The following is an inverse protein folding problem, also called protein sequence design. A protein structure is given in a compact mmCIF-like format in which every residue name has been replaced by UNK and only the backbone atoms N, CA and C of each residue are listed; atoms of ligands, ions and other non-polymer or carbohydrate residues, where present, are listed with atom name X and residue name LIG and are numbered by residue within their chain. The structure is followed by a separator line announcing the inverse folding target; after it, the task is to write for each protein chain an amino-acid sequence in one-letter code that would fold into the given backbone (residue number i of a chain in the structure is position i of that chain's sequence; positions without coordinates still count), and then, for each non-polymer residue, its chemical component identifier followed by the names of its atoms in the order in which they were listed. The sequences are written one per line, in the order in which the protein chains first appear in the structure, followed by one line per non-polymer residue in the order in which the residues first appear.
data_IF_754010988694
#
_entry.id   IF_754010988694
#
_cell.length_a   1.000
_cell.length_b   1.000
_cell.length_c   1.000
_cell.angle_alpha   90.00
_cell.angle_beta   90.00
_cell.angle_gamma   90.00
#
_symmetry.space_group_name_H-M   'P 1'
#
loop_
_entity.id
_entity.type
_entity.pdbx_description
1 polymer ?
#
# COMPACT_ATOMS: atom_id res chain seq x y z
N UNK A 1 12.52 -35.97 28.02
CA UNK A 1 13.14 -34.79 27.89
C UNK A 1 12.31 -33.68 27.81
N UNK A 2 11.30 -32.70 28.55
CA UNK A 2 10.01 -31.83 28.24
C UNK A 2 10.92 -30.88 27.31
N UNK A 3 10.68 -30.68 25.84
CA UNK A 3 10.89 -29.19 25.45
C UNK A 3 10.41 -28.06 26.06
N UNK A 4 10.41 -27.18 27.05
CA UNK A 4 10.03 -26.01 27.25
C UNK A 4 9.43 -25.25 26.24
N UNK A 5 8.12 -25.13 25.52
CA UNK A 5 7.37 -24.48 24.71
C UNK A 5 7.97 -22.86 25.03
N UNK A 6 8.67 -22.54 26.15
CA UNK A 6 8.54 -21.08 26.66
C UNK A 6 10.08 -20.23 26.47
N UNK A 7 11.26 -21.69 26.20
CA UNK A 7 12.36 -20.98 26.34
C UNK A 7 12.44 -21.24 24.71
N UNK A 8 11.85 -22.04 23.66
CA UNK A 8 11.45 -21.38 22.36
C UNK A 8 10.54 -20.33 21.79
N UNK A 9 9.60 -20.15 22.57
CA UNK A 9 9.18 -18.80 22.54
C UNK A 9 10.21 -17.57 22.80
N UNK A 10 10.92 -17.63 24.30
CA UNK A 10 11.85 -16.32 24.41
C UNK A 10 13.15 -16.49 23.54
N UNK A 11 13.61 -17.63 23.11
CA UNK A 11 14.41 -17.61 21.68
C UNK A 11 14.21 -16.90 20.66
N UNK A 12 12.83 -16.94 20.10
CA UNK A 12 12.34 -16.89 18.83
C UNK A 12 12.36 -15.60 19.21
N UNK A 13 11.96 -14.97 20.37
CA UNK A 13 11.40 -13.28 20.87
C UNK A 13 12.90 -12.42 20.52
N UNK A 14 14.11 -13.75 21.05
CA UNK A 14 15.39 -12.85 21.38
C UNK A 14 15.93 -12.87 19.87
N UNK A 15 15.63 -13.70 18.75
CA UNK A 15 16.43 -13.60 17.49
C UNK A 15 15.02 -13.04 16.49
N UNK A 16 14.07 -12.68 16.50
CA UNK A 16 13.26 -11.87 15.31
C UNK A 16 12.91 -10.64 15.91
N UNK A 17 13.81 -10.17 15.15
CA UNK A 17 13.57 -8.58 14.79
C UNK A 17 12.56 -8.00 14.27
N UNK A 18 11.96 -8.60 13.18
CA UNK A 18 10.60 -9.17 12.65
C UNK A 18 9.11 -8.76 12.49
N UNK A 19 8.68 -8.14 13.03
CA UNK A 19 7.26 -7.47 13.12
C UNK A 19 6.39 -8.29 12.84
N UNK A 20 5.11 -8.63 13.47
CA UNK A 20 4.41 -10.14 13.84
C UNK A 20 3.99 -10.12 12.68
N UNK A 21 2.87 -9.09 11.94
CA UNK A 21 2.06 -9.04 10.86
C UNK A 21 3.35 -9.48 9.71
N UNK A 22 4.60 -8.95 9.38
CA UNK A 22 4.88 -9.49 8.62
C UNK A 22 5.31 -10.83 8.63
N UNK A 23 5.58 -11.74 9.68
CA UNK A 23 6.07 -12.89 9.96
C UNK A 23 4.63 -13.49 9.57
N UNK A 24 3.70 -13.04 9.77
CA UNK A 24 1.97 -14.04 9.26
C UNK A 24 1.97 -14.13 7.66
N UNK A 25 2.29 -12.82 6.97
CA UNK A 25 2.62 -12.80 5.87
C UNK A 25 3.50 -13.84 4.61
N UNK A 26 5.03 -13.69 5.52
CA UNK A 26 5.71 -14.18 5.18
C UNK A 26 5.23 -16.20 4.89
N UNK A 27 4.67 -16.34 6.55
CA UNK A 27 4.28 -17.76 6.54
C UNK A 27 3.53 -18.06 5.68
N UNK A 28 2.71 -17.31 5.87
CA UNK A 28 1.30 -17.22 4.49
C UNK A 28 1.88 -17.52 2.95
N UNK A 29 2.49 -16.73 2.36
CA UNK A 29 3.12 -16.46 0.99
C UNK A 29 3.79 -18.45 1.45
N UNK A 30 4.52 -18.59 2.19
CA UNK A 30 5.69 -20.06 2.23
C UNK A 30 4.80 -21.10 2.08
N UNK A 31 3.76 -21.09 2.97
CA UNK A 31 2.86 -22.20 3.44
C UNK A 31 2.09 -22.43 1.83
N UNK A 32 1.74 -21.02 1.18
CA UNK A 32 0.28 -21.43 0.03
C UNK A 32 1.08 -21.59 -1.00
N UNK A 33 2.56 -20.66 -1.37
CA UNK A 33 3.25 -21.90 -2.37
C UNK A 33 3.81 -22.77 -2.20
N UNK A 34 3.99 -23.61 -0.92
CA UNK A 34 4.73 -25.14 -0.78
C UNK A 34 3.22 -25.49 -1.28
N UNK A 35 2.21 -25.73 -0.55
CA UNK A 35 0.96 -26.01 -1.05
C UNK A 35 0.62 -26.63 -2.16
N UNK A 36 0.55 -25.46 -3.16
CA UNK A 36 0.47 -25.33 -4.20
C UNK A 36 1.48 -25.75 -4.97
N UNK A 37 2.72 -25.81 -5.09
CA UNK A 37 4.26 -26.64 -5.57
C UNK A 37 3.92 -28.38 -5.51
N UNK A 38 3.27 -28.48 -4.19
CA UNK A 38 3.15 -30.30 -3.99
C UNK A 38 2.25 -30.56 -4.66
N UNK A 39 1.00 -29.83 -4.78
CA UNK A 39 -0.13 -30.10 -5.55
C UNK A 39 -0.57 -30.58 -7.37
N UNK A 40 0.33 -28.97 -7.58
CA UNK A 40 1.06 -29.55 -8.77
C UNK A 40 1.62 -30.26 -9.04
N UNK A 41 2.68 -30.68 -8.19
CA UNK A 41 3.37 -31.66 -8.95
C UNK A 41 2.97 -33.01 -8.55
N UNK A 42 2.04 -33.52 -7.31
CA UNK A 42 1.30 -34.66 -7.63
C UNK A 42 0.48 -34.77 -8.73
N UNK A 43 -0.47 -33.79 -9.43
CA UNK A 43 -1.53 -33.51 -10.12
C UNK A 43 -0.79 -34.00 -12.03
N UNK A 44 0.77 -33.91 -11.50
CA UNK A 44 1.56 -33.49 -12.72
C UNK A 44 1.86 -34.96 -12.92
N UNK A 45 2.66 -35.67 -11.86
CA UNK A 45 2.78 -37.32 -12.00
C UNK A 45 1.64 -37.86 -12.17
N UNK A 46 0.78 -38.22 -11.65
CA UNK A 46 -0.58 -38.42 -12.32
C UNK A 46 -1.02 -38.83 -13.32
N UNK A 47 -0.91 -37.17 -14.02
CA UNK A 47 -1.62 -37.15 -15.34
C UNK A 47 -0.46 -37.22 -16.32
N UNK A 48 0.79 -37.49 -16.29
CA UNK A 48 2.01 -37.63 -17.23
C UNK A 48 1.69 -38.79 -17.56
N UNK A 49 1.04 -39.69 -16.75
CA UNK A 49 0.86 -41.38 -17.40
C UNK A 49 -0.21 -41.69 -19.12
N UNK A 50 -1.07 -40.45 -18.52
CA UNK A 50 -2.28 -40.31 -19.60
C UNK A 50 -2.07 -39.66 -20.92
N UNK A 51 -1.51 -38.18 -20.48
CA UNK A 51 -0.89 -37.32 -21.26
C UNK A 51 0.61 -37.29 -21.26
N UNK A 52 1.66 -37.77 -22.09
CA UNK A 52 2.92 -37.91 -22.37
C UNK A 52 3.71 -36.29 -22.78
N UNK A 53 2.74 -35.52 -23.57
CA UNK A 53 3.11 -34.39 -23.76
C UNK A 53 2.29 -33.28 -23.05
N UNK A 54 1.96 -33.12 -21.99
CA UNK A 54 1.11 -32.25 -20.83
C UNK A 54 2.92 -31.39 -20.12
N UNK A 55 2.56 -30.36 -20.29
CA UNK A 55 3.70 -29.15 -19.78
C UNK A 55 3.24 -28.75 -17.88
N UNK A 56 4.39 -28.84 -17.20
CA UNK A 56 4.15 -28.56 -16.00
C UNK A 56 3.04 -27.26 -15.82
N UNK A 57 3.46 -26.80 -16.70
CA UNK A 57 2.88 -24.90 -17.00
C UNK A 57 1.35 -25.13 -17.02
N UNK A 58 0.95 -25.65 -17.60
CA UNK A 58 -0.78 -26.39 -17.84
C UNK A 58 -1.38 -26.82 -17.10
N UNK A 59 -0.90 -26.99 -15.28
CA UNK A 59 -1.18 -27.59 -14.21
C UNK A 59 -1.50 -26.39 -13.84
N UNK A 60 -2.99 -26.13 -13.80
CA UNK A 60 -3.66 -25.03 -12.82
C UNK A 60 -5.02 -25.57 -11.84
N UNK A 61 -4.59 -24.88 -10.83
CA UNK A 61 -5.50 -24.72 -9.39
C UNK A 61 -6.42 -24.19 -9.42
N UNK A 62 -7.49 -24.29 -9.68
CA UNK A 62 -8.46 -23.03 -9.55
C UNK A 62 -8.97 -22.54 -8.23
N UNK A 63 -8.62 -23.15 -7.33
CA UNK A 63 -9.12 -23.10 -5.92
C UNK A 63 -7.77 -22.31 -5.26
N UNK A 64 -6.61 -22.49 -5.49
CA UNK A 64 -5.52 -21.62 -5.33
C UNK A 64 -5.26 -20.25 -5.63
N UNK A 65 -5.47 -20.22 -7.36
CA UNK A 65 -4.75 -19.48 -8.41
C UNK A 65 -6.02 -18.98 -8.93
N UNK A 66 -5.83 -17.37 -9.71
CA UNK A 66 -7.35 -16.34 -9.78
C UNK A 66 -7.64 -16.89 -11.34
N UNK A 67 -8.33 -17.92 -11.22
CA UNK A 67 -8.85 -18.23 -12.97
C UNK A 67 -10.18 -17.39 -12.99
N UNK A 68 -10.32 -16.85 -14.22
CA UNK A 68 -11.76 -15.76 -14.53
C UNK A 68 -12.93 -16.83 -14.37
N UNK A 69 -12.77 -18.09 -15.05
CA UNK A 69 -14.21 -18.53 -15.35
C UNK A 69 -14.62 -19.41 -13.74
N UNK A 70 -14.06 -19.23 -12.96
CA UNK A 70 -14.02 -20.18 -11.76
C UNK A 70 -14.10 -19.18 -10.22
N UNK A 71 -14.22 -18.01 -10.29
CA UNK A 71 -14.22 -17.14 -9.48
C UNK A 71 -15.34 -17.47 -8.73
N UNK A 72 -16.62 -17.30 -9.12
CA UNK A 72 -18.03 -17.41 -8.54
C UNK A 72 -17.97 -18.57 -7.62
N UNK A 73 -17.24 -19.35 -7.93
CA UNK A 73 -17.01 -20.97 -6.96
C UNK A 73 -15.85 -20.62 -6.02
N UNK A 74 -14.52 -20.15 -6.42
CA UNK A 74 -13.57 -19.52 -5.12
C UNK A 74 -13.46 -18.19 -5.12
N UNK A 75 -14.46 -17.61 -4.59
CA UNK A 75 -14.13 -16.05 -4.52
C UNK A 75 -13.14 -15.85 -3.49
N UNK A 76 -12.35 -15.95 -2.54
CA UNK A 76 -11.08 -16.27 -2.14
C UNK A 76 -10.04 -16.21 -2.44
N UNK A 77 -10.27 -16.69 -3.97
CA UNK A 77 -8.64 -16.49 -4.85
C UNK A 77 -8.25 -15.29 -5.08
N UNK A 78 -9.40 -13.84 -5.01
CA UNK A 78 -9.26 -12.47 -5.19
C UNK A 78 -7.79 -12.12 -3.84
N UNK A 79 -7.77 -12.92 -2.76
CA UNK A 79 -7.02 -12.74 -1.16
C UNK A 79 -5.79 -13.86 -1.97
N UNK A 80 -5.98 -14.83 -2.01
CA UNK A 80 -4.82 -15.84 -1.60
C UNK A 80 -4.04 -15.85 -3.01
N UNK A 81 -4.44 -15.74 -4.45
CA UNK A 81 -4.03 -15.76 -5.68
C UNK A 81 -2.30 -14.88 -5.38
N UNK A 82 -2.65 -13.72 -4.65
CA UNK A 82 -1.21 -13.20 -4.53
C UNK A 82 -0.05 -13.63 -3.98
N UNK A 83 -0.45 -14.67 -2.77
CA UNK A 83 0.49 -15.21 -2.02
C UNK A 83 0.84 -16.32 -2.66
N UNK A 84 0.18 -16.91 -4.04
CA UNK A 84 0.54 -17.98 -4.71
C UNK A 84 1.70 -17.72 -5.42
N UNK A 85 2.51 -18.01 -5.30
CA UNK A 85 3.81 -18.13 -6.70
C UNK A 85 4.11 -19.41 -7.34
N UNK A 86 4.27 -19.44 -8.33
CA UNK A 86 4.29 -20.18 -9.40
C UNK A 86 5.50 -20.74 -10.17
N UNK A 87 6.54 -19.67 -9.81
CA UNK A 87 7.78 -19.29 -10.13
C UNK A 87 8.98 -19.22 -9.05
N UNK A 88 9.86 -19.91 -9.08
CA UNK A 88 11.10 -19.85 -8.16
C UNK A 88 11.43 -18.73 -7.75
N UNK A 89 11.77 -17.84 -9.07
CA UNK A 89 12.12 -16.42 -9.12
C UNK A 89 11.21 -15.76 -8.49
N UNK A 90 9.45 -15.45 -9.04
CA UNK A 90 8.85 -14.84 -8.51
C UNK A 90 8.84 -14.78 -6.71
N UNK A 91 8.93 -16.33 -6.23
CA UNK A 91 8.62 -16.87 -4.70
C UNK A 91 10.07 -15.91 -4.25
N UNK A 92 11.00 -16.21 -4.79
CA UNK A 92 12.47 -15.07 -4.05
C UNK A 92 11.95 -13.73 -4.04
N UNK A 93 11.70 -13.05 -4.97
CA UNK A 93 11.36 -11.60 -5.28
C UNK A 93 9.90 -11.29 -4.16
N UNK A 94 9.07 -12.23 -4.33
CA UNK A 94 7.91 -11.87 -3.35
C UNK A 94 8.59 -12.08 -1.53
N UNK A 95 9.05 -13.06 -1.80
CA UNK A 95 9.62 -13.23 -0.33
C UNK A 95 9.95 -11.47 0.01
N UNK A 96 11.48 -10.94 -0.77
CA UNK A 96 11.90 -9.78 -0.40
C UNK A 96 10.52 -8.79 -0.28
N UNK A 97 9.76 -8.67 -1.24
CA UNK A 97 8.75 -7.56 -1.11
C UNK A 97 7.98 -7.60 0.08
N UNK A 98 7.48 -8.93 0.89
CA UNK A 98 7.30 -8.44 1.71
C UNK A 98 7.45 -8.37 3.43
N UNK A 99 8.92 -9.13 3.42
CA UNK A 99 10.37 -8.89 4.31
C UNK A 99 9.93 -7.48 4.08
N UNK A 100 10.70 -6.70 2.96
CA UNK A 100 10.67 -5.28 3.35
C UNK A 100 9.65 -4.10 3.25
N UNK A 101 8.45 -4.18 2.93
CA UNK A 101 7.83 -3.84 1.90
C UNK A 101 6.80 -3.91 3.60
N UNK A 102 6.51 -5.38 4.03
CA UNK A 102 5.44 -5.37 5.16
C UNK A 102 6.12 -4.78 6.56
N UNK A 103 7.09 -5.29 6.77
CA UNK A 103 8.02 -4.78 7.69
C UNK A 103 8.14 -2.99 7.73
N UNK A 104 8.38 -2.49 6.74
CA UNK A 104 8.04 -1.02 6.76
C UNK A 104 7.41 -0.38 6.83
N UNK A 105 5.92 -1.10 6.46
CA UNK A 105 4.52 -0.15 6.73
C UNK A 105 4.73 -0.75 8.52
N UNK A 106 4.55 -1.68 8.56
CA UNK A 106 4.00 -2.41 10.18
C UNK A 106 5.09 -1.09 11.34
N UNK A 107 6.35 -0.95 10.84
CA UNK A 107 7.22 0.04 11.66
C UNK A 107 6.45 1.30 11.58
N UNK A 108 6.44 2.03 10.51
CA UNK A 108 5.33 3.46 10.76
C UNK A 108 3.88 3.13 10.90
N UNK A 109 3.20 2.61 10.48
CA UNK A 109 1.78 2.54 11.09
C UNK A 109 1.44 1.98 12.55
N UNK A 110 1.88 0.68 13.15
CA UNK A 110 2.01 0.39 14.46
C UNK A 110 3.14 0.77 15.53
N UNK A 111 3.79 1.71 15.48
CA UNK A 111 5.11 1.94 16.03
C UNK A 111 4.72 1.91 17.48
N UNK A 112 4.04 0.76 18.24
CA UNK A 112 3.57 0.43 19.61
C UNK A 112 3.37 -0.76 20.12
N UNK A 113 4.63 -1.30 19.49
CA UNK A 113 4.98 -2.63 20.22
C UNK A 113 6.48 -2.65 20.53
N UNK A 114 7.11 -1.71 20.92
CA UNK A 114 8.98 -2.40 20.57
C UNK A 114 9.14 -1.40 22.06
N UNK A 115 8.29 -0.91 22.89
CA UNK A 115 8.65 -0.07 24.59
C UNK A 115 7.77 -0.26 25.77
N UNK A 116 7.68 -1.92 26.13
CA UNK A 116 7.93 -2.17 27.09
C UNK A 116 8.04 -3.35 27.67
N UNK A 117 9.22 -3.44 27.63
CA UNK A 117 10.17 -5.05 27.82
C UNK A 117 9.17 -5.70 29.07
N UNK A 118 8.25 -5.58 29.93
CA UNK A 118 7.93 -6.00 31.01
C UNK A 118 5.91 -6.16 31.05
N UNK A 119 5.57 -6.33 29.94
CA UNK A 119 3.91 -6.83 29.57
C UNK A 119 4.08 -7.76 28.91
N UNK A 120 2.74 -8.93 29.48
CA UNK A 120 2.22 -9.84 28.90
C UNK A 120 2.08 -9.90 27.74
N UNK A 121 2.39 -11.14 26.70
CA UNK A 121 2.07 -11.10 25.15
C UNK A 121 0.64 -10.68 25.33
N UNK A 122 0.04 -11.07 26.27
CA UNK A 122 -1.61 -10.87 26.19
C UNK A 122 -1.99 -9.03 26.53
N UNK A 123 -1.03 -8.40 27.01
CA UNK A 123 -1.26 -6.84 26.94
C UNK A 123 -1.25 -6.60 25.56
N UNK A 124 -0.35 -7.15 24.98
CA UNK A 124 -0.08 -6.68 23.97
C UNK A 124 -0.86 -6.78 22.70
N UNK A 125 -1.47 -7.89 23.10
CA UNK A 125 -2.91 -8.35 21.67
C UNK A 125 -4.00 -7.50 21.78
N UNK A 126 -4.02 -6.98 23.70
CA UNK A 126 -4.83 -6.79 24.01
C UNK A 126 -5.04 -4.92 23.59
N UNK A 127 -3.43 -4.08 23.40
CA UNK A 127 -3.91 -3.19 23.13
C UNK A 127 -3.50 -2.42 21.81
N UNK A 128 -3.56 -3.74 20.81
CA UNK A 128 -3.59 -3.22 19.72
C UNK A 128 -4.88 -3.00 19.09
N UNK A 129 -5.77 -2.48 18.51
CA UNK A 129 -7.00 -2.10 17.64
C UNK A 129 -7.07 -3.33 16.97
N UNK A 130 -8.55 -4.20 17.25
CA UNK A 130 -8.66 -5.41 16.91
C UNK A 130 -8.29 -5.96 15.22
N UNK A 131 -8.14 -4.75 14.76
CA UNK A 131 -7.21 -4.83 13.43
C UNK A 131 -6.14 -3.58 12.90
N UNK A 132 -4.71 -4.30 12.61
CA UNK A 132 -3.56 -2.89 12.18
C UNK A 132 -4.06 -2.83 10.93
N UNK A 133 -3.70 -1.15 11.03
CA UNK A 133 -3.83 -0.71 9.74
C UNK A 133 -3.46 -1.40 8.49
N UNK A 134 -1.93 -1.87 8.65
CA UNK A 134 -0.93 -2.64 7.66
C UNK A 134 -2.08 -3.66 6.84
N UNK A 135 -2.55 -4.30 7.85
CA UNK A 135 -3.69 -5.63 7.45
C UNK A 135 -4.52 -4.96 6.94
N UNK A 136 -5.57 -4.05 6.62
CA UNK A 136 -6.34 -3.31 6.50
C UNK A 136 -6.48 -2.97 5.08
N UNK A 137 -5.25 -1.90 4.50
CA UNK A 137 -4.38 -1.56 3.83
C UNK A 137 -3.62 -2.62 2.65
N UNK A 138 -3.51 -3.57 3.22
CA UNK A 138 -2.78 -5.08 2.53
C UNK A 138 -4.08 -5.70 1.68
N UNK A 139 -4.71 -6.21 2.81
CA UNK A 139 -5.46 -6.84 2.26
C UNK A 139 -6.60 -6.09 1.44
N UNK A 140 -6.74 -4.80 1.50
CA UNK A 140 -7.93 -3.79 0.99
C UNK A 140 -7.02 -3.85 -0.49
N UNK A 141 -6.47 -3.69 -0.64
CA UNK A 141 -5.55 -3.34 -1.52
C UNK A 141 -5.09 -4.47 -2.95
N UNK A 142 -5.37 -5.58 -2.38
CA UNK A 142 -4.76 -7.32 -2.97
C UNK A 142 -6.55 -6.92 -3.53
N UNK A 143 -7.49 -7.28 -2.83
CA UNK A 143 -8.81 -7.93 -3.18
C UNK A 143 -9.34 -6.93 -3.72
N UNK A 144 -9.59 -5.54 -3.66
CA UNK A 144 -10.04 -4.46 -4.76
C UNK A 144 -9.26 -4.48 -6.16
N UNK A 145 -7.52 -4.86 -6.33
CA UNK A 145 -6.46 -4.70 -7.39
C UNK A 145 -6.71 -5.95 -8.05
N UNK A 146 -6.73 -7.18 -7.26
CA UNK A 146 -7.24 -8.23 -8.19
C UNK A 146 -8.60 -8.36 -8.90
N UNK A 147 -9.45 -7.99 -7.96
CA UNK A 147 -10.70 -7.85 -8.93
C UNK A 147 -10.91 -6.90 -9.90
N UNK A 148 -10.64 -5.69 -9.65
CA UNK A 148 -10.17 -4.77 -10.83
C UNK A 148 -9.73 -5.26 -12.09
N UNK A 149 -8.40 -6.32 -12.08
CA UNK A 149 -8.15 -7.18 -12.92
C UNK A 149 -8.72 -7.87 -13.79
N UNK A 150 -9.19 -8.75 -12.67
CA UNK A 150 -10.36 -9.41 -13.14
C UNK A 150 -11.18 -9.09 -14.52
N UNK A 151 -11.80 -7.82 -13.53
CA UNK A 151 -12.98 -7.53 -14.39
C UNK A 151 -12.78 -6.86 -15.91
N UNK A 152 -11.32 -5.88 -16.19
CA UNK A 152 -10.66 -5.44 -17.20
C UNK A 152 -10.55 -6.70 -18.17
N UNK A 153 -9.40 -7.50 -17.47
CA UNK A 153 -8.95 -8.54 -18.43
C UNK A 153 -9.86 -9.75 -18.96
N UNK A 154 -11.32 -9.67 -18.28
CA UNK A 154 -11.99 -11.00 -18.75
C UNK A 154 -12.76 -10.04 -19.99
N UNK A 155 -13.06 -8.56 -19.32
CA UNK A 155 -13.63 -7.96 -20.30
C UNK A 155 -13.40 -7.61 -21.81
N UNK A 156 -11.93 -7.78 -21.92
CA UNK A 156 -10.58 -7.38 -22.63
C UNK A 156 -10.92 -9.47 -23.62
N UNK A 157 -10.89 -9.71 -22.70
CA UNK A 157 -10.55 -11.64 -23.20
C UNK A 157 -12.31 -11.51 -24.69
N UNK A 158 -13.38 -11.56 -23.65
CA UNK A 158 -14.66 -11.30 -24.44
C UNK A 158 -14.57 -10.17 -25.31
N UNK A 159 -14.54 -9.27 -25.41
CA UNK A 159 -14.45 -8.16 -27.18
C UNK A 159 -12.91 -9.08 -28.09
N UNK A 160 -11.79 -9.96 -27.75
CA UNK A 160 -11.12 -10.63 -28.11
C UNK A 160 -11.59 -11.19 -28.95
N UNK A 161 -12.84 -12.32 -28.53
CA UNK A 161 -13.30 -13.69 -28.59
C UNK A 161 -12.67 -14.74 -28.40
N UNK A 162 -11.80 -14.62 -27.57
CA UNK A 162 -10.47 -15.45 -26.87
C UNK A 162 -11.16 -16.40 -25.65
N UNK A 163 -12.20 -16.87 -25.74
CA UNK A 163 -12.94 -17.41 -24.70
C UNK A 163 -12.13 -18.39 -23.54
N UNK A 164 -10.84 -19.42 -24.19
CA UNK A 164 -10.52 -20.46 -23.67
C UNK A 164 -8.98 -19.46 -22.82
N UNK A 165 -8.56 -18.33 -23.14
CA UNK A 165 -8.32 -17.57 -22.18
C UNK A 165 -8.58 -17.35 -20.76
N UNK A 166 -9.94 -17.59 -20.54
CA UNK A 166 -10.74 -16.89 -19.25
C UNK A 166 -10.57 -18.37 -18.42
N UNK A 167 -9.86 -19.48 -18.73
CA UNK A 167 -9.91 -20.82 -18.13
C UNK A 167 -7.82 -20.63 -17.83
N UNK A 168 -7.54 -19.34 -17.82
CA UNK A 168 -5.91 -19.78 -17.75
C UNK A 168 -5.62 -18.42 -16.35
N UNK A 169 -4.60 -18.74 -15.44
CA UNK A 169 -5.24 -18.25 -14.15
C UNK A 169 -4.12 -16.50 -14.52
N UNK A 170 -5.03 -15.84 -13.64
CA UNK A 170 -4.32 -14.02 -13.81
C UNK A 170 -3.05 -14.42 -12.80
N UNK A 171 -1.44 -14.53 -13.15
CA UNK A 171 -0.41 -14.92 -12.50
C UNK A 171 0.02 -13.20 -12.14
N UNK A 172 -0.51 -12.22 -11.34
CA UNK A 172 0.11 -11.19 -10.55
C UNK A 172 0.89 -11.75 -9.91
N UNK A 173 0.61 -12.10 -8.60
CA UNK A 173 1.28 -12.74 -7.53
C UNK A 173 2.00 -11.60 -6.92
N UNK A 174 2.91 -11.63 -6.13
CA UNK A 174 3.61 -10.66 -5.67
C UNK A 174 3.68 -9.40 -5.44
N UNK A 175 3.55 -9.26 -7.73
CA UNK A 175 3.98 -8.14 -8.53
C UNK A 175 2.99 -7.26 -8.13
N UNK A 176 2.08 -7.31 -7.67
CA UNK A 176 0.16 -6.23 -6.85
C UNK A 176 0.89 -5.42 -6.12
N UNK A 177 1.97 -5.91 -5.34
CA UNK A 177 1.92 -5.16 -3.88
C UNK A 177 3.85 -4.28 -3.96
N UNK A 178 4.07 -4.21 -5.10
CA UNK A 178 5.23 -3.26 -5.44
C UNK A 178 4.92 -2.43 -5.61
N UNK A 179 3.80 -1.83 -6.54
CA UNK A 179 3.57 -0.30 -6.33
C UNK A 179 2.78 0.30 -5.40
N UNK A 180 2.02 -0.52 -5.01
CA UNK A 180 1.03 0.33 -3.49
C UNK A 180 2.44 0.24 -2.54
N UNK A 181 3.07 -0.58 -2.09
CA UNK A 181 4.42 -0.22 -1.54
C UNK A 181 5.42 1.30 -1.52
N UNK A 182 5.52 0.84 -3.01
CA UNK A 182 6.18 1.86 -2.95
C UNK A 182 5.15 3.71 -3.10
N UNK A 183 4.10 3.80 -3.19
CA UNK A 183 2.94 5.16 -3.12
C UNK A 183 3.27 5.05 -1.54
N UNK A 184 3.24 4.34 -0.47
CA UNK A 184 3.22 4.57 0.79
C UNK A 184 4.36 4.80 1.38
N UNK A 185 5.66 4.16 0.88
CA UNK A 185 7.09 5.43 0.73
C UNK A 185 7.11 6.39 0.43
N UNK A 186 6.24 7.15 -0.66
CA UNK A 186 6.02 8.05 -1.20
C UNK A 186 5.73 8.40 0.33
N UNK A 187 4.42 8.40 0.59
CA UNK A 187 3.43 8.96 1.43
C UNK A 187 4.31 9.58 2.82
N UNK A 188 5.06 8.57 3.39
CA UNK A 188 5.86 8.78 4.78
C UNK A 188 6.88 9.05 4.95
N UNK A 189 7.82 8.94 3.73
CA UNK A 189 9.19 9.64 3.77
C UNK A 189 9.85 9.67 2.35
N UNK A 190 9.18 11.47 1.98
CA UNK A 190 9.15 11.44 0.29
C UNK A 190 10.42 12.27 0.11
N UNK A 191 11.28 11.98 0.85
CA UNK A 191 12.48 13.29 0.65
C UNK A 191 13.79 12.00 1.26
N UNK A 192 13.63 11.01 2.12
CA UNK A 192 14.31 9.55 1.76
C UNK A 192 15.18 9.62 0.53
N UNK A 193 16.24 9.67 0.02
CA UNK A 193 17.17 9.46 -0.90
C UNK A 193 17.72 7.57 -0.64
N UNK A 194 16.80 6.84 -1.74
CA UNK A 194 17.54 5.64 -2.33
C UNK A 194 18.75 5.54 -2.99
N UNK A 195 20.16 5.01 -2.17
CA UNK A 195 20.63 4.23 -3.27
C UNK A 195 20.57 3.44 -3.46
N UNK A 196 20.71 3.23 -4.69
CA UNK A 196 20.76 2.03 -5.75
C UNK A 196 22.08 1.57 -5.74
N UNK A 197 22.64 0.61 -5.77
CA UNK A 197 24.09 0.60 -5.89
C UNK A 197 25.12 1.31 -5.97
N UNK A 198 25.28 2.03 -5.60
CA UNK A 198 26.33 3.60 -5.36
C UNK A 198 25.73 4.24 -5.98
N UNK A 199 25.61 3.69 -7.49
CA UNK A 199 25.48 4.52 -8.68
C UNK A 199 24.17 5.75 -8.73
N UNK A 200 23.41 5.23 -8.30
CA UNK A 200 21.81 5.83 -8.59
C UNK A 200 21.53 6.29 -7.24
N UNK A 201 21.19 7.87 -7.37
CA UNK A 201 20.89 8.29 -6.17
C UNK A 201 19.29 8.88 -6.53
N UNK A 202 18.01 8.86 -6.25
CA UNK A 202 16.87 9.30 -6.44
C UNK A 202 16.15 9.62 -5.27
N UNK A 203 15.18 10.57 -5.36
CA UNK A 203 14.22 10.55 -4.46
C UNK A 203 13.13 9.50 -4.44
N UNK A 204 13.08 9.09 -3.01
CA UNK A 204 11.57 7.81 -2.88
C UNK A 204 10.13 8.55 -3.52
N UNK A 205 10.21 9.87 -3.27
CA UNK A 205 8.93 10.90 -4.48
C UNK A 205 8.66 10.12 -5.71
N UNK A 206 9.95 9.63 -6.17
CA UNK A 206 10.15 9.45 -7.64
C UNK A 206 9.96 8.11 -8.02
N UNK A 207 10.11 7.30 -6.79
CA UNK A 207 9.70 5.82 -6.63
C UNK A 207 8.40 5.26 -7.62
N UNK A 208 7.13 5.73 -7.38
CA UNK A 208 6.34 5.32 -7.80
C UNK A 208 6.19 4.82 -9.66
N UNK A 209 6.82 6.42 -10.05
CA UNK A 209 6.76 6.59 -11.69
C UNK A 209 7.84 5.84 -12.06
N UNK A 210 8.82 5.33 -11.48
CA UNK A 210 9.88 4.81 -12.24
C UNK A 210 9.26 3.59 -12.05
N UNK A 211 9.22 2.44 -10.86
CA UNK A 211 8.12 1.55 -11.25
C UNK A 211 7.06 1.37 -12.48
N UNK A 212 6.30 2.63 -12.46
CA UNK A 212 5.34 2.58 -13.39
C UNK A 212 5.64 2.24 -14.98
N UNK A 213 7.04 3.02 -14.96
CA UNK A 213 7.56 3.08 -16.63
C UNK A 213 8.38 2.02 -16.18
N UNK A 214 9.44 1.13 -15.36
CA UNK A 214 9.69 -0.29 -15.86
C UNK A 214 8.37 -1.29 -15.68
N UNK A 215 7.07 -1.29 -15.23
CA UNK A 215 6.04 -2.05 -15.65
C UNK A 215 5.62 -2.27 -16.99
N UNK A 216 5.29 -0.86 -17.64
CA UNK A 216 5.59 -0.43 -18.92
C UNK A 216 6.84 -1.02 -19.84
N UNK A 217 7.70 -0.80 -19.45
CA UNK A 217 8.70 -1.84 -20.56
C UNK A 217 8.83 -3.15 -20.48
N UNK A 218 8.75 -3.85 -19.34
CA UNK A 218 8.24 -5.16 -19.09
C UNK A 218 6.95 -5.84 -19.71
N UNK A 219 6.09 -5.16 -20.01
CA UNK A 219 4.79 -4.94 -20.49
C UNK A 219 5.24 -5.50 -22.22
N UNK A 220 5.92 -4.02 -22.60
CA UNK A 220 6.22 -4.03 -24.14
C UNK A 220 6.92 -5.29 -24.49
N UNK A 221 8.60 -5.63 -23.85
CA UNK A 221 9.19 -6.46 -23.73
C UNK A 221 8.32 -8.07 -23.85
N UNK A 222 7.32 -8.07 -22.71
CA UNK A 222 6.84 -9.50 -22.91
C UNK A 222 5.78 -9.33 -23.66
N UNK A 223 5.60 -8.55 -24.96
CA UNK A 223 3.97 -8.31 -25.29
C UNK A 223 2.77 -8.31 -24.63
N UNK A 224 2.90 -8.43 -22.90
CA UNK A 224 1.64 -9.06 -22.61
C UNK A 224 1.50 -7.77 -21.82
N UNK A 225 -0.21 -7.31 -21.56
CA UNK A 225 -0.63 -5.98 -20.81
C UNK A 225 -0.46 -6.46 -19.23
N UNK A 226 0.04 -8.13 -18.93
CA UNK A 226 -0.04 -8.74 -17.61
C UNK A 226 0.93 -7.89 -16.40
N UNK A 227 2.03 -7.07 -16.63
CA UNK A 227 2.70 -6.71 -15.66
C UNK A 227 2.23 -4.92 -15.77
N UNK A 228 1.74 -4.47 -16.55
CA UNK A 228 1.20 -2.58 -16.33
C UNK A 228 -0.04 -2.83 -16.36
N UNK A 229 -0.88 -3.74 -16.42
CA UNK A 229 -2.21 -3.50 -16.01
C UNK A 229 -2.60 -3.61 -14.57
N UNK A 230 -1.96 -4.66 -13.96
CA UNK A 230 -2.07 -4.66 -12.36
C UNK A 230 -1.35 -3.09 -11.44
N UNK A 231 0.08 -3.00 -12.05
CA UNK A 231 0.73 -1.96 -11.99
C UNK A 231 -0.64 -0.53 -11.70
N UNK A 232 -1.11 -0.41 -12.56
CA UNK A 232 -1.90 0.95 -12.51
C UNK A 232 -2.82 0.86 -12.09
N UNK A 233 -3.82 -0.46 -11.68
CA UNK A 233 -4.75 -0.53 -11.02
C UNK A 233 -4.73 -0.28 -9.59
N UNK A 234 -3.11 -1.28 -8.89
CA UNK A 234 -3.24 -1.31 -7.75
C UNK A 234 -2.61 0.24 -7.54
N UNK A 235 -1.86 0.99 -8.39
CA UNK A 235 -1.53 2.15 -7.94
C UNK A 235 -2.44 3.32 -7.67
N UNK A 236 -3.57 2.95 -8.48
CA UNK A 236 -4.67 3.73 -8.18
C UNK A 236 -5.75 3.28 -6.89
N UNK A 237 -5.83 2.09 -6.38
CA UNK A 237 -6.30 1.40 -5.73
C UNK A 237 -5.28 2.20 -4.31
N UNK A 238 -4.24 1.75 -4.54
CA UNK A 238 -3.48 2.16 -2.94
C UNK A 238 -3.73 3.99 -2.65
N UNK A 239 -3.17 4.62 -4.66
CA UNK A 239 -3.53 6.14 -3.97
C UNK A 239 -5.11 6.31 -3.82
N UNK A 240 -5.80 5.19 -3.67
CA UNK A 240 -7.48 6.09 -3.32
C UNK A 240 -7.70 5.97 -1.76
N UNK A 241 -6.73 4.71 -1.08
CA UNK A 241 -7.02 3.94 0.12
C UNK A 241 -6.18 5.02 1.20
N UNK A 242 -5.16 5.51 0.27
CA UNK A 242 -4.47 6.29 1.23
C UNK A 242 -4.84 7.65 1.49
N UNK A 243 -5.58 8.30 0.44
CA UNK A 243 -5.72 9.49 -0.39
C UNK A 243 -7.03 9.86 1.16
N UNK A 244 -8.07 8.69 1.00
CA UNK A 244 -9.60 8.88 1.30
C UNK A 244 -9.96 7.81 2.60
N UNK A 245 -9.29 7.06 2.54
CA UNK A 245 -9.80 5.77 3.60
C UNK A 245 -8.95 5.80 4.88
N UNK A 246 -7.75 5.68 4.35
CA UNK A 246 -6.80 5.53 5.55
C UNK A 246 -6.75 6.01 6.95
N UNK A 247 -6.62 5.15 7.86
CA UNK A 247 -7.20 6.21 9.37
C UNK A 247 -5.99 6.30 9.87
N UNK A 248 -4.91 7.46 9.86
CA UNK A 248 -3.59 7.21 10.71
C UNK A 248 -3.72 7.80 11.95
N UNK A 249 -3.28 6.84 12.91
CA UNK A 249 -3.38 6.83 14.38
C UNK A 249 -2.03 8.17 14.50
N UNK A 250 -2.88 8.83 15.33
CA UNK A 250 -2.33 10.51 16.01
C UNK A 250 -0.59 10.81 16.16
N UNK A 251 0.76 9.85 15.37
CA UNK A 251 1.41 10.34 15.76
C UNK A 251 1.62 12.05 14.81
N UNK A 252 0.44 12.28 14.31
CA UNK A 252 0.29 13.94 13.25
C UNK A 252 -0.66 14.54 14.49
N UNK A 253 -1.01 14.19 16.31
CA UNK A 253 -2.18 14.93 16.68
C UNK A 253 -1.60 15.54 17.29
N UNK A 254 -0.53 15.66 17.42
CA UNK A 254 -0.07 17.32 18.08
C UNK A 254 0.06 18.78 17.89
N UNK A 255 -0.62 18.84 15.85
CA UNK A 255 -0.93 20.09 15.81
C UNK A 255 -1.80 20.92 15.80
N UNK A 256 -3.02 20.18 16.64
CA UNK A 256 -4.64 20.52 16.73
C UNK A 256 -4.20 21.04 18.17
N UNK A 257 -4.49 21.82 19.42
CA UNK A 257 -5.27 21.69 20.36
C UNK A 257 -5.91 21.00 20.36
N UNK A 258 -6.59 19.52 20.60
CA UNK A 258 -7.65 19.26 20.88
C UNK A 258 -8.50 19.75 22.25
N UNK A 259 -9.31 19.99 22.22
CA UNK A 259 -10.39 19.99 23.39
C UNK A 259 -10.39 18.84 24.41
N UNK A 260 -9.92 18.55 25.40
CA UNK A 260 -9.85 17.21 25.80
C UNK A 260 -9.24 16.10 24.98
N UNK A 261 -8.66 15.65 26.12
CA UNK A 261 -7.84 14.23 25.26
C UNK A 261 -8.55 13.33 24.48
N UNK A 262 -9.20 13.35 23.46
CA UNK A 262 -9.82 12.88 22.24
C UNK A 262 -8.31 13.15 21.63
N UNK A 263 -7.71 11.51 21.12
CA UNK A 263 -6.91 11.64 19.81
C UNK A 263 -7.76 11.89 18.31
N UNK A 264 -7.56 13.04 17.89
CA UNK A 264 -8.59 13.30 16.94
C UNK A 264 -8.36 12.59 15.44
N UNK A 265 -8.65 11.07 15.46
CA UNK A 265 -8.69 10.56 14.09
C UNK A 265 -8.75 11.01 12.75
N UNK A 266 -7.53 11.26 11.66
CA UNK A 266 -7.82 11.83 10.69
C UNK A 266 -7.87 10.62 9.61
N UNK A 267 -8.84 10.75 8.69
CA UNK A 267 -9.14 9.97 8.00
C UNK A 267 -8.43 10.90 6.72
N UNK A 268 -7.98 10.10 6.16
CA UNK A 268 -7.01 10.21 4.97
C UNK A 268 -5.98 11.30 4.80
N UNK A 269 -5.25 11.58 3.53
CA UNK A 269 -4.28 12.22 3.46
C UNK A 269 -4.72 13.59 2.34
N UNK A 270 -5.50 14.76 2.94
CA UNK A 270 -5.60 15.33 2.03
C UNK A 270 -4.83 16.54 0.94
N UNK A 271 -3.46 16.37 1.33
CA UNK A 271 -2.21 17.58 1.21
C UNK A 271 -2.55 17.37 -0.32
N UNK A 272 -1.54 18.65 -0.90
CA UNK A 272 -1.66 18.70 -2.34
C UNK A 272 -0.35 18.48 -2.70
N UNK A 273 0.87 17.76 -1.36
CA UNK A 273 1.69 16.96 -2.02
C UNK A 273 1.66 15.58 -2.01
N UNK A 274 0.72 14.95 -1.85
CA UNK A 274 -0.14 13.84 -2.39
C UNK A 274 -1.66 13.61 -3.35
N UNK A 275 -1.21 14.61 -3.77
CA UNK A 275 -2.40 15.22 -5.05
C UNK A 275 -2.04 13.87 -6.25
N UNK A 276 -3.01 13.13 -6.92
CA UNK A 276 -2.46 12.20 -7.78
C UNK A 276 -1.35 13.00 -8.84
N UNK A 277 -1.33 14.30 -9.69
CA UNK A 277 -0.37 15.10 -10.39
C UNK A 277 0.94 15.15 -9.66
N UNK A 278 1.07 14.87 -8.19
CA UNK A 278 2.35 14.86 -7.55
C UNK A 278 3.31 13.58 -7.95
N UNK A 279 2.35 12.83 -8.12
CA UNK A 279 3.07 11.32 -8.78
C UNK A 279 4.17 11.66 -10.18
N UNK A 280 3.46 12.21 -11.25
CA UNK A 280 3.93 12.54 -12.52
C UNK A 280 5.43 13.83 -12.07
N UNK A 281 6.24 13.23 -13.26
CA UNK A 281 7.31 14.52 -13.45
C UNK A 281 6.79 15.86 -13.55
N UNK A 282 7.72 17.12 -13.56
CA UNK A 282 7.30 18.34 -13.28
C UNK A 282 7.16 18.90 -14.97
N UNK A 283 7.46 17.59 -15.67
CA UNK A 283 7.47 18.65 -17.22
C UNK A 283 5.75 17.91 -17.83
N UNK A 284 5.64 16.59 -17.18
CA UNK A 284 4.11 16.68 -17.75
C UNK A 284 2.87 16.98 -16.54
N UNK A 285 2.95 17.56 -15.24
CA UNK A 285 2.41 17.83 -14.53
C UNK A 285 1.22 18.64 -14.96
N UNK A 286 1.74 19.63 -15.99
CA UNK A 286 0.72 20.66 -16.96
C UNK A 286 -0.81 19.94 -17.41
N UNK A 287 0.09 19.19 -18.00
CA UNK A 287 -1.13 18.95 -19.42
C UNK A 287 -2.23 17.88 -18.73
N UNK A 288 -1.28 17.04 -17.29
CA UNK A 288 -2.20 15.98 -16.60
C UNK A 288 -3.28 16.71 -15.39
N UNK A 289 -2.76 17.75 -15.01
CA UNK A 289 -3.62 18.63 -14.24
C UNK A 289 -4.97 19.00 -14.80
N UNK A 290 -5.44 19.27 -15.63
CA UNK A 290 -7.01 19.68 -16.11
C UNK A 290 -7.64 18.02 -16.43
N UNK A 291 -6.81 17.51 -16.70
CA UNK A 291 -7.46 16.01 -16.84
C UNK A 291 -8.08 14.77 -15.50
N UNK A 292 -6.86 14.74 -14.61
CA UNK A 292 -7.02 14.73 -13.10
C UNK A 292 -7.90 15.18 -12.44
N UNK A 293 -8.13 16.56 -12.77
CA UNK A 293 -9.16 17.85 -11.84
C UNK A 293 -10.86 16.89 -12.57
N UNK A 294 -10.47 17.12 -13.61
CA UNK A 294 -11.97 16.51 -14.25
C UNK A 294 -12.45 15.26 -14.17
N UNK A 295 -11.58 14.43 -13.69
CA UNK A 295 -11.98 13.08 -13.09
C UNK A 295 -12.20 13.12 -11.63
N UNK A 296 -11.65 13.56 -10.96
CA UNK A 296 -12.34 14.16 -9.19
C UNK A 296 -13.50 14.71 -9.73
N UNK A 297 -13.50 16.07 -10.29
CA UNK A 297 -14.93 16.29 -10.17
C UNK A 297 -16.01 15.18 -10.39
N UNK A 298 -15.54 14.02 -11.59
CA UNK A 298 -16.71 13.32 -12.15
C UNK A 298 -16.53 12.59 -11.10
N UNK A 299 -16.04 12.16 -10.48
CA UNK A 299 -15.76 11.32 -8.92
C UNK A 299 -16.70 11.66 -8.01
N UNK A 300 -17.12 13.07 -7.76
CA UNK A 300 -17.05 13.57 -6.85
C UNK A 300 -19.04 13.95 -7.27
N UNK A 301 -19.23 14.10 -8.77
CA UNK A 301 -20.57 14.50 -9.04
C UNK A 301 -21.25 12.84 -8.80
N UNK A 302 -20.41 11.49 -8.77
CA UNK A 302 -20.99 10.28 -8.75
C UNK A 302 -21.03 9.63 -7.67
N UNK A 303 -20.52 10.79 -6.46
CA UNK A 303 -20.68 10.29 -4.96
C UNK A 303 -19.90 9.34 -4.37
N UNK A 304 -18.93 8.94 -5.34
CA UNK A 304 -17.74 7.67 -5.10
C UNK A 304 -16.49 8.55 -4.35
N UNK A 305 -16.10 10.02 -4.39
CA UNK A 305 -15.36 11.00 -3.26
C UNK A 305 -16.12 11.79 -2.99
N UNK A 306 -15.68 11.91 -2.00
CA UNK A 306 -15.81 12.96 -0.57
C UNK A 306 -14.95 14.15 -1.05
N UNK A 307 -15.61 15.23 -1.72
CA UNK A 307 -14.78 16.96 -1.82
C UNK A 307 -14.08 16.87 -0.37
N UNK A 308 -12.77 17.67 -0.93
CA UNK A 308 -12.01 18.17 0.28
C UNK A 308 -12.23 19.34 0.94
N UNK A 309 -12.66 20.18 2.17
CA UNK A 309 -12.64 21.30 2.35
C UNK A 309 -11.36 22.05 2.15
N UNK A 310 -11.24 23.33 2.27
CA UNK A 310 -10.04 24.14 1.89
C UNK A 310 -9.10 23.84 3.44
N UNK A 311 -9.66 24.05 4.31
CA UNK A 311 -9.38 23.70 5.97
C UNK A 311 -8.81 22.07 5.77
N UNK A 312 -9.42 21.13 5.31
CA UNK A 312 -8.75 20.07 5.84
C UNK A 312 -7.65 19.94 4.88
N UNK A 313 -7.66 20.35 3.22
CA UNK A 313 -5.99 20.63 2.58
C UNK A 313 -5.06 21.13 3.34
N UNK A 314 -5.53 22.46 3.72
CA UNK A 314 -4.45 23.44 5.02
C UNK A 314 -3.67 22.63 5.86
N UNK A 315 -4.42 21.86 6.82
CA UNK A 315 -4.31 21.07 7.81
C UNK A 315 -2.92 19.70 7.61
N UNK A 316 -3.76 19.49 5.95
CA UNK A 316 -3.18 18.17 5.38
C UNK A 316 -2.03 18.46 5.05
N UNK A 317 -1.87 20.17 4.24
CA UNK A 317 -0.35 20.26 3.93
C UNK A 317 0.67 20.81 4.87
N UNK A 318 -0.06 21.21 5.98
CA UNK A 318 0.73 21.52 7.56
C UNK A 318 1.81 20.00 8.03
N UNK A 319 0.79 18.83 7.46
CA UNK A 319 1.28 17.73 8.43
C UNK A 319 1.89 16.91 7.19
N UNK A 320 1.99 17.03 5.92
CA UNK A 320 2.83 16.74 4.82
C UNK A 320 4.57 17.58 5.06
N UNK A 321 4.66 18.83 5.56
CA UNK A 321 5.81 19.79 5.63
C UNK A 321 6.24 19.48 7.16
N UNK A 322 5.54 18.93 8.14
CA UNK A 322 6.12 18.12 9.37
C UNK A 322 6.79 17.21 9.17
N UNK A 323 6.13 16.07 8.29
CA UNK A 323 6.86 14.99 8.31
C UNK A 323 8.30 15.16 7.35
N UNK A 324 8.06 16.15 6.70
CA UNK A 324 9.26 16.53 5.78
C UNK A 324 10.68 17.34 6.88
N UNK A 325 10.06 18.05 7.58
CA UNK A 325 10.90 19.09 8.14
C UNK A 325 11.26 18.20 9.64
N UNK A 326 10.84 17.41 10.04
CA UNK A 326 10.90 16.63 11.20
C UNK A 326 10.87 17.70 12.53
N UNK A 327 10.39 17.11 13.53
CA UNK A 327 9.79 17.78 14.87
C UNK A 327 10.95 18.35 15.19
N UNK A 328 12.12 18.62 14.74
CA UNK A 328 13.49 19.10 15.56
C UNK A 328 13.45 20.72 14.48
N UNK A 329 12.82 20.44 13.45
CA UNK A 329 12.75 22.22 13.10
C UNK A 329 11.84 23.45 12.87
N UNK A 330 10.82 22.81 13.99
CA UNK A 330 10.11 23.91 14.39
C UNK A 330 10.52 24.54 15.34
N UNK A 331 11.85 24.71 16.89
CA UNK A 331 12.23 25.16 17.14
C UNK A 331 13.15 26.39 16.16
N UNK A 332 13.99 25.72 15.20
CA UNK A 332 14.40 27.18 14.65
C UNK A 332 13.94 27.70 13.06
N UNK A 333 12.62 27.35 12.71
CA UNK A 333 11.61 27.95 11.51
C UNK A 333 10.83 29.08 13.02
N UNK A 334 11.07 28.98 13.58
CA UNK A 334 9.80 29.63 14.28
C UNK A 334 9.88 31.20 14.27
N UNK A 335 10.79 32.07 13.70
CA UNK A 335 10.68 33.51 13.67
C UNK A 335 9.90 33.59 12.43
N UNK A 336 9.48 33.30 11.27
CA UNK A 336 9.05 33.88 10.86
C UNK A 336 7.18 33.46 10.51
N UNK A 337 7.15 32.04 10.90
CA UNK A 337 5.34 31.72 11.04
C UNK A 337 4.75 32.30 12.45
N UNK A 338 5.50 31.88 13.59
CA UNK A 338 5.07 33.00 14.71
C UNK A 338 4.81 34.35 14.67
N UNK A 339 6.02 34.99 13.51
CA UNK A 339 5.68 36.48 13.54
C UNK A 339 4.07 36.75 12.59
N UNK A 340 3.94 35.57 11.69
CA UNK A 340 2.89 36.08 10.84
C UNK A 340 1.95 35.61 11.49
N UNK A 341 1.43 34.62 12.45
CA UNK A 341 0.76 34.11 13.46
C UNK A 341 0.17 35.01 14.12
N UNK A 342 1.51 36.03 15.09
CA UNK A 342 1.26 37.17 15.67
C UNK A 342 0.90 38.52 15.00
N UNK A 343 1.41 38.51 13.74
CA UNK A 343 0.76 39.58 12.63
C UNK A 343 -0.87 39.36 12.47
N UNK A 344 -1.17 38.26 12.11
CA UNK A 344 -2.71 38.48 11.93
C UNK A 344 -3.64 38.10 13.28
N UNK A 345 -3.19 38.11 14.44
CA UNK A 345 -3.59 38.31 16.14
C UNK A 345 -4.05 39.48 15.93
N UNK A 346 -2.65 40.43 15.82
CA UNK A 346 -2.71 41.65 15.52
C UNK A 346 -3.57 42.59 15.04
N UNK A 347 -3.59 42.06 14.10
CA UNK A 347 -4.86 42.69 12.70
C UNK A 347 -6.29 42.59 13.55
N UNK A 348 -6.93 40.81 13.15
CA UNK A 348 -7.72 41.00 14.38
C UNK A 348 -7.88 41.88 15.34
N UNK A 349 -7.39 42.25 16.33
CA UNK A 349 -7.64 42.44 17.07
C UNK A 349 -7.68 44.14 16.89
N UNK A 350 -6.69 44.53 15.87
CA UNK A 350 -7.34 45.76 15.51
C UNK A 350 -8.15 46.11 14.81
N UNK A 351 -8.85 45.23 14.12
CA UNK A 351 -10.18 45.09 13.45
C UNK A 351 -11.56 45.42 14.32
N UNK A 352 -11.29 44.73 15.72
CA UNK A 352 -12.09 44.43 16.53
C UNK A 352 -12.41 45.69 17.59
N UNK A 353 -11.17 46.62 17.73
CA UNK A 353 -11.10 47.86 18.43
C UNK A 353 -11.65 49.04 17.38
N UNK A 354 -11.72 48.87 16.08
CA UNK A 354 -12.02 49.52 15.01
C UNK A 354 -13.16 49.56 14.76
N UNK A 355 -14.08 48.20 14.64
CA UNK A 355 -15.43 48.33 14.88
C UNK A 355 -16.34 48.41 15.97
N UNK A 356 -15.28 48.79 17.46
CA UNK A 356 -16.30 49.36 19.05
C UNK A 356 -16.12 50.70 18.70
N UNK A 357 -14.66 51.27 17.94
CA UNK A 357 -14.70 53.06 18.38
C UNK A 357 -16.17 53.73 16.94
N UNK A 358 -16.64 53.02 16.27
CA UNK A 358 -18.05 53.30 15.14
C UNK A 358 -19.23 52.93 16.10
#
# INVERSE_FOLDING_TARGET
MRIDIDVISNLAVKYTTVPLITLVYLALTITLSAVTSYIRTQSYQTLLSDNPSLAFDDIIIPSLQLVPSHIVFHPWTLWTSTYVETSPLQFIFGIIIIYFGITFLESQWNPQSLTDDNEDVTSLLNAQKPVSETFKFNTFVVIVSNFICLLITSFIYILKGSYETLNHPLQYGLFILMLPLSVVAKQLTPERNIKVFSLFKFRLKRSPFILLCFALVLSIVKFSLSPILPAIVSFMTAWYYLRYLQLSPAINSQILPAPNNTSAIVRGDPSDTFSLVEFFPDLIKGTLKPVFDGFYQVAVLLGVVRPWNDDDVDIGNLRSNLRVSGASKSKTASGNETDERRKQIALKMLEQTVTQES
#
